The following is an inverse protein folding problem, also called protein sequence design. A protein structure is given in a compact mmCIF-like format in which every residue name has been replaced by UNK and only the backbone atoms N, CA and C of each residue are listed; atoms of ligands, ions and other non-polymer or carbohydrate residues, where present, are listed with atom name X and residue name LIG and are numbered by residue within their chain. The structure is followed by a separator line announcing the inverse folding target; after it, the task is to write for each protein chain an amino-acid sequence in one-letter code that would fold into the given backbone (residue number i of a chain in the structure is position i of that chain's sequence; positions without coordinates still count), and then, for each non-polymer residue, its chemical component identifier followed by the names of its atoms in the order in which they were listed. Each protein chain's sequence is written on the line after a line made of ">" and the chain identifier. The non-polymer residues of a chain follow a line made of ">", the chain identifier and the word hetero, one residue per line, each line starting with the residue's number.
data_IF_823732385254
#
_entry.id   IF_823732385254
#
_cell.length_a   1.000
_cell.length_b   1.000
_cell.length_c   1.000
_cell.angle_alpha   90.00
_cell.angle_beta   90.00
_cell.angle_gamma   90.00
#
_symmetry.space_group_name_H-M   'P 1'
#
loop_
_entity.id
_entity.type
_entity.pdbx_description
1 polymer ?
#
# COMPACT_ATOMS: atom_id res chain seq x y z
N UNK A 1 -11.11 -15.45 -26.10
CA UNK A 1 -10.58 -15.02 -24.58
C UNK A 1 -9.44 -13.89 -24.49
N UNK A 2 -8.91 -13.08 -23.53
CA UNK A 2 -7.90 -12.47 -24.04
C UNK A 2 -6.55 -13.04 -23.97
N UNK A 3 -6.32 -13.69 -23.75
CA UNK A 3 -4.84 -15.37 -23.92
C UNK A 3 -5.13 -15.53 -25.58
N UNK A 4 -5.82 -15.63 -26.11
CA UNK A 4 -6.69 -15.71 -27.47
C UNK A 4 -6.01 -15.20 -27.87
N UNK A 5 -6.15 -13.38 -28.20
CA UNK A 5 -5.87 -12.25 -28.70
C UNK A 5 -4.64 -12.03 -28.51
N UNK A 6 -3.91 -12.30 -27.04
CA UNK A 6 -2.11 -12.41 -27.20
C UNK A 6 -1.46 -13.12 -27.78
N UNK A 7 -2.43 -14.34 -27.90
CA UNK A 7 -1.41 -15.65 -28.21
C UNK A 7 -1.76 -15.27 -30.24
N UNK A 8 -2.21 -14.89 -30.80
CA UNK A 8 -2.72 -14.82 -31.61
C UNK A 8 -2.05 -13.30 -32.94
N UNK A 9 -2.02 -12.15 -31.60
CA UNK A 9 -1.05 -11.27 -31.92
C UNK A 9 0.41 -10.99 -31.66
N UNK A 10 0.73 -11.53 -31.14
CA UNK A 10 2.41 -11.96 -30.78
C UNK A 10 2.93 -12.97 -31.37
N UNK A 11 2.16 -14.17 -31.99
CA UNK A 11 2.34 -15.32 -32.80
C UNK A 11 2.80 -14.83 -34.71
N UNK A 12 1.70 -13.69 -34.40
CA UNK A 12 1.75 -12.71 -36.03
C UNK A 12 2.78 -12.27 -36.28
N UNK A 13 2.79 -11.21 -35.33
CA UNK A 13 4.00 -10.02 -34.84
C UNK A 13 5.22 -10.46 -34.68
N UNK A 14 5.30 -11.47 -33.77
CA UNK A 14 6.94 -11.72 -33.10
C UNK A 14 6.92 -13.14 -33.11
N UNK A 15 6.75 -13.54 -34.66
CA UNK A 15 6.34 -15.56 -34.45
C UNK A 15 8.06 -15.68 -34.19
N UNK A 16 8.92 -15.64 -34.37
CA UNK A 16 10.34 -16.06 -34.13
C UNK A 16 10.74 -15.94 -32.28
N UNK A 17 9.96 -15.19 -31.48
CA UNK A 17 10.58 -14.62 -30.86
C UNK A 17 9.58 -14.86 -29.46
N UNK A 18 8.40 -15.31 -29.90
CA UNK A 18 7.67 -15.42 -28.98
C UNK A 18 7.57 -16.69 -28.28
N UNK A 19 7.24 -16.56 -27.25
CA UNK A 19 7.55 -18.12 -26.14
C UNK A 19 6.50 -18.66 -25.54
N UNK A 20 5.48 -17.11 -24.41
CA UNK A 20 4.42 -17.47 -23.47
C UNK A 20 3.81 -16.48 -23.15
N UNK A 21 2.83 -16.71 -22.62
CA UNK A 21 2.15 -15.47 -22.14
C UNK A 21 1.16 -15.99 -21.01
N UNK A 22 1.13 -14.76 -20.28
CA UNK A 22 0.44 -15.42 -18.82
C UNK A 22 -0.49 -14.09 -18.28
N UNK A 23 -2.13 -14.51 -18.32
CA UNK A 23 -2.81 -13.11 -18.15
C UNK A 23 -3.24 -12.98 -16.97
N UNK A 24 -3.32 -11.56 -17.06
CA UNK A 24 -3.86 -11.06 -15.22
C UNK A 24 -5.12 -11.34 -14.99
N UNK A 25 -4.96 -11.44 -14.15
CA UNK A 25 -6.55 -11.88 -13.40
C UNK A 25 -6.51 -10.97 -12.18
N UNK A 26 -8.20 -10.72 -12.03
CA UNK A 26 -8.20 -9.74 -10.73
C UNK A 26 -8.63 -10.30 -9.46
N UNK A 27 -7.60 -10.63 -8.70
CA UNK A 27 -7.52 -11.56 -7.23
C UNK A 27 -7.48 -10.65 -6.50
N UNK A 28 -7.47 -9.27 -5.96
CA UNK A 28 -7.92 -8.60 -5.67
C UNK A 28 -8.00 -9.08 -3.65
N UNK A 29 -9.69 -9.49 -4.16
CA UNK A 29 -10.30 -10.35 -2.78
C UNK A 29 -9.34 -11.63 -2.17
N UNK A 30 -9.13 -12.25 -3.21
CA UNK A 30 -8.69 -13.37 -2.94
C UNK A 30 -7.14 -13.24 -1.99
N UNK A 31 -6.23 -12.04 -2.57
CA UNK A 31 -5.13 -12.05 -2.11
C UNK A 31 -4.92 -11.02 -0.72
N UNK A 32 -6.28 -10.22 -0.34
CA UNK A 32 -6.34 -9.95 0.74
C UNK A 32 -7.12 -10.74 2.21
N UNK A 33 -7.63 -11.93 1.77
CA UNK A 33 -7.98 -13.39 2.45
C UNK A 33 -6.86 -14.03 2.90
N UNK A 34 -5.96 -14.31 1.87
CA UNK A 34 -4.93 -14.30 2.12
C UNK A 34 -3.99 -14.00 3.49
N UNK A 35 -3.80 -12.33 3.18
CA UNK A 35 -3.10 -11.58 3.84
C UNK A 35 -3.30 -11.48 5.56
N UNK A 36 -4.95 -11.92 5.15
CA UNK A 36 -5.65 -11.73 6.69
C UNK A 36 -5.83 -13.43 7.17
N UNK A 37 -5.62 -14.52 6.52
CA UNK A 37 -5.20 -15.53 7.44
C UNK A 37 -3.39 -15.58 7.88
N UNK A 38 -2.75 -15.12 7.41
CA UNK A 38 -1.36 -15.10 7.37
C UNK A 38 -1.07 -14.16 8.66
N UNK A 39 -2.03 -13.02 8.89
CA UNK A 39 -1.58 -12.22 10.41
C UNK A 39 -2.33 -13.21 11.08
N UNK A 40 -3.66 -13.88 10.97
CA UNK A 40 -4.03 -14.73 12.26
C UNK A 40 -2.99 -15.68 12.37
N UNK A 41 -2.48 -16.21 11.28
CA UNK A 41 -1.50 -18.13 11.51
C UNK A 41 -0.43 -17.62 12.29
N UNK A 42 -0.04 -16.20 12.53
CA UNK A 42 1.13 -15.49 13.07
C UNK A 42 0.34 -15.35 14.49
N UNK A 43 -0.72 -15.21 14.99
CA UNK A 43 -1.14 -14.85 16.24
C UNK A 43 -1.49 -16.23 16.53
N UNK A 44 -1.93 -17.38 15.97
CA UNK A 44 -2.01 -18.39 15.91
C UNK A 44 -0.90 -19.23 16.64
N UNK A 45 0.17 -18.78 16.12
CA UNK A 45 1.20 -19.69 16.71
C UNK A 45 1.78 -18.76 17.87
N UNK A 46 1.67 -17.41 18.22
CA UNK A 46 1.95 -17.23 19.14
C UNK A 46 1.50 -17.39 20.47
N UNK A 47 0.44 -17.80 20.01
CA UNK A 47 -0.75 -18.46 21.50
C UNK A 47 -0.31 -19.84 21.53
N UNK A 48 -0.27 -20.82 20.56
CA UNK A 48 0.48 -22.17 20.49
C UNK A 48 2.11 -21.57 21.74
N UNK A 49 2.83 -20.70 21.38
CA UNK A 49 4.09 -20.96 21.82
C UNK A 49 4.07 -20.37 23.41
N UNK A 50 2.94 -20.05 23.58
CA UNK A 50 2.16 -19.46 24.97
C UNK A 50 1.39 -20.45 25.85
N UNK A 51 0.70 -21.60 24.95
CA UNK A 51 0.88 -22.84 25.52
C UNK A 51 1.56 -23.42 25.76
N UNK A 52 2.67 -23.74 25.12
CA UNK A 52 3.88 -24.66 25.27
C UNK A 52 4.63 -24.38 26.40
N UNK A 53 4.74 -22.84 26.71
CA UNK A 53 5.59 -22.17 27.88
C UNK A 53 4.46 -22.93 29.18
N UNK A 54 3.39 -22.77 29.17
CA UNK A 54 2.38 -22.42 30.65
C UNK A 54 1.13 -23.09 30.31
N UNK A 55 1.25 -25.02 30.32
CA UNK A 55 -0.24 -25.12 29.60
C UNK A 55 -1.21 -24.90 30.67
N UNK A 56 -0.74 -25.04 31.92
CA UNK A 56 -2.05 -24.73 32.96
C UNK A 56 -2.64 -23.43 33.16
N UNK A 57 -1.93 -22.36 32.24
CA UNK A 57 -3.24 -20.98 31.80
C UNK A 57 -3.83 -21.15 30.68
N UNK A 58 -5.13 -20.66 31.07
CA UNK A 58 -6.23 -20.50 30.20
C UNK A 58 -6.00 -19.14 29.58
N UNK A 59 -6.09 -19.62 28.04
CA UNK A 59 -5.51 -18.47 27.24
C UNK A 59 -7.02 -18.04 26.85
N UNK A 60 -7.61 -17.07 26.99
CA UNK A 60 -8.42 -16.34 27.04
C UNK A 60 -8.55 -14.81 26.40
N UNK A 61 -9.16 -15.02 25.29
CA UNK A 61 -9.20 -13.74 24.84
C UNK A 61 -10.96 -13.15 24.74
N UNK A 62 -10.79 -11.73 24.14
CA UNK A 62 -12.55 -10.85 24.03
C UNK A 62 -12.90 -10.62 22.75
N UNK A 63 -13.58 -10.96 22.09
CA UNK A 63 -13.90 -11.11 20.32
C UNK A 63 -13.80 -9.58 20.34
N UNK A 64 -15.00 -8.34 20.97
CA UNK A 64 -14.85 -7.26 20.31
C UNK A 64 -13.72 -6.22 20.67
N UNK A 65 -14.13 -5.22 20.09
CA UNK A 65 -12.95 -3.88 19.53
C UNK A 65 -11.85 -3.56 20.50
N UNK A 66 -10.95 -3.92 20.28
CA UNK A 66 -9.25 -3.73 20.89
C UNK A 66 -9.37 -4.89 22.18
N UNK A 67 -10.06 -5.46 22.31
CA UNK A 67 -10.25 -7.07 23.32
C UNK A 67 -10.79 -6.03 24.55
N UNK A 68 -11.65 -5.20 24.81
CA UNK A 68 -12.34 -4.60 25.77
C UNK A 68 -13.65 -5.46 26.34
N UNK A 69 -14.57 -5.22 24.99
CA UNK A 69 -15.76 -5.42 25.08
C UNK A 69 -16.04 -7.15 24.35
N UNK A 70 -16.80 -7.91 24.28
CA UNK A 70 -17.57 -9.16 23.73
C UNK A 70 -17.21 -10.33 25.01
N UNK A 71 -17.10 -11.57 24.28
CA UNK A 71 -17.65 -12.98 24.78
C UNK A 71 -16.24 -13.28 25.01
N UNK A 72 -16.13 -13.67 26.33
CA UNK A 72 -14.87 -14.40 26.66
C UNK A 72 -14.36 -16.24 25.97
N UNK A 73 -14.05 -16.19 24.91
CA UNK A 73 -13.38 -17.30 24.44
C UNK A 73 -11.69 -18.19 24.20
N UNK A 74 -12.23 -19.10 24.24
CA UNK A 74 -10.23 -19.46 23.99
C UNK A 74 -9.80 -19.36 22.89
N UNK A 75 -8.67 -18.93 23.00
CA UNK A 75 -7.96 -17.85 21.71
C UNK A 75 -7.47 -19.51 20.96
N UNK A 76 -7.20 -20.13 21.13
CA UNK A 76 -6.37 -21.24 20.49
C UNK A 76 -7.80 -22.01 19.61
N UNK A 77 -8.91 -22.55 20.19
CA UNK A 77 -9.86 -22.45 18.95
C UNK A 77 -11.04 -21.48 18.57
N UNK A 78 -10.53 -20.70 18.68
CA UNK A 78 -11.21 -19.39 18.62
C UNK A 78 -10.42 -19.11 16.54
N UNK A 79 -9.17 -18.96 16.89
CA UNK A 79 -8.24 -18.73 15.94
C UNK A 79 -7.90 -20.08 14.80
N UNK A 80 -8.20 -21.28 15.32
CA UNK A 80 -8.03 -22.12 14.40
C UNK A 80 -9.42 -22.22 13.84
N UNK A 81 -10.51 -22.02 14.58
CA UNK A 81 -11.94 -21.80 13.69
C UNK A 81 -11.88 -21.16 12.60
N UNK A 82 -11.40 -19.75 12.93
CA UNK A 82 -11.72 -18.27 11.75
C UNK A 82 -10.47 -19.22 10.64
N UNK A 83 -9.73 -19.46 11.19
CA UNK A 83 -8.63 -20.01 9.65
C UNK A 83 -9.11 -21.13 8.68
N UNK A 84 -9.94 -22.20 9.64
CA UNK A 84 -10.82 -22.74 8.73
C UNK A 84 -11.92 -22.37 7.72
N UNK A 85 -12.62 -21.61 8.15
CA UNK A 85 -13.30 -20.46 7.23
C UNK A 85 -13.10 -19.36 6.63
N UNK A 86 -11.38 -18.55 6.86
CA UNK A 86 -11.04 -18.48 5.99
C UNK A 86 -10.22 -19.22 4.63
N UNK A 87 -9.41 -20.65 4.94
CA UNK A 87 -9.48 -21.23 4.04
C UNK A 87 -10.49 -21.82 2.88
N UNK A 88 -11.90 -21.94 3.66
CA UNK A 88 -13.07 -22.46 3.30
C UNK A 88 -13.16 -20.96 1.83
N UNK A 89 -13.50 -19.60 2.42
CA UNK A 89 -13.74 -18.85 1.84
C UNK A 89 -12.63 -18.19 0.54
N UNK A 90 -11.69 -18.42 1.11
CA UNK A 90 -10.35 -18.51 0.34
C UNK A 90 -10.30 -19.91 -1.17
N UNK A 91 -10.46 -20.92 -1.35
CA UNK A 91 -10.84 -22.14 -2.06
C UNK A 91 -12.08 -21.55 -2.98
N UNK A 92 -13.16 -20.76 -2.39
CA UNK A 92 -14.60 -20.39 -2.92
C UNK A 92 -14.10 -19.14 -3.85
N UNK A 93 -13.08 -18.18 -3.30
CA UNK A 93 -13.16 -17.08 -4.47
C UNK A 93 -11.97 -18.04 -5.21
N UNK A 94 -11.03 -18.67 -5.18
CA UNK A 94 -10.58 -19.04 -5.94
C UNK A 94 -11.06 -19.84 -7.32
N UNK A 95 -12.02 -20.54 -6.88
CA UNK A 95 -12.78 -20.88 -8.09
C UNK A 95 -13.40 -19.99 -8.63
N UNK A 96 -14.01 -18.95 -8.16
CA UNK A 96 -14.34 -17.78 -9.06
C UNK A 96 -13.65 -16.85 -9.87
N UNK A 97 -12.65 -16.92 -9.18
CA UNK A 97 -11.49 -16.31 -10.07
C UNK A 97 -11.12 -16.54 -11.35
N UNK A 98 -11.15 -18.03 -11.00
CA UNK A 98 -10.77 -19.17 -12.27
C UNK A 98 -11.95 -19.26 -13.47
N UNK A 99 -13.13 -18.92 -12.65
CA UNK A 99 -14.63 -19.34 -13.66
C UNK A 99 -14.47 -18.30 -14.12
N UNK A 100 -14.86 -17.06 -13.77
CA UNK A 100 -15.40 -16.00 -14.05
C UNK A 100 -14.59 -15.14 -15.16
N UNK A 101 -15.05 -14.54 -16.10
CA UNK A 101 -14.48 -14.18 -17.54
C UNK A 101 -14.57 -12.37 -17.21
N UNK A 102 -14.91 -11.77 -16.06
CA UNK A 102 -15.27 -10.28 -15.48
C UNK A 102 -13.97 -10.37 -14.65
N UNK A 103 -13.53 -11.48 -14.66
CA UNK A 103 -12.21 -11.71 -13.32
C UNK A 103 -10.90 -11.04 -14.59
N UNK A 104 -10.63 -11.37 -15.31
CA UNK A 104 -9.74 -11.38 -16.91
C UNK A 104 -9.59 -9.93 -16.90
N UNK A 105 -8.49 -10.11 -16.93
CA UNK A 105 -8.25 -7.79 -17.30
C UNK A 105 -7.76 -8.00 -18.20
N UNK A 106 -7.95 -7.17 -18.88
CA UNK A 106 -7.24 -6.41 -20.59
C UNK A 106 -5.18 -6.31 -20.15
N UNK A 107 -4.60 -7.58 -19.71
CA UNK A 107 -3.62 -6.94 -19.34
C UNK A 107 -3.00 -8.93 -19.24
N UNK A 108 -1.55 -8.71 -20.03
CA UNK A 108 -0.71 -10.08 -20.08
C UNK A 108 0.83 -9.68 -19.80
N UNK A 109 1.37 -10.78 -19.03
CA UNK A 109 3.03 -10.79 -19.30
C UNK A 109 3.25 -11.59 -20.07
N UNK A 110 3.98 -10.94 -21.14
CA UNK A 110 4.27 -11.43 -22.30
C UNK A 110 6.09 -11.94 -22.25
N UNK A 111 6.55 -13.32 -22.25
CA UNK A 111 7.79 -13.62 -22.21
C UNK A 111 8.25 -14.00 -24.05
N UNK A 112 9.76 -13.94 -24.10
CA UNK A 112 10.09 -13.92 -25.35
C UNK A 112 11.25 -14.98 -25.07
N UNK A 113 12.08 -15.43 -26.28
CA UNK A 113 13.04 -17.02 -26.01
C UNK A 113 14.06 -16.13 -26.34
N UNK A 114 14.55 -14.67 -26.50
CA UNK A 114 15.50 -13.91 -26.94
C UNK A 114 15.16 -12.52 -25.87
N UNK A 115 16.19 -11.97 -24.88
CA UNK A 115 16.05 -10.38 -24.76
C UNK A 115 16.05 -9.75 -25.97
N UNK A 116 16.66 -9.53 -26.50
CA UNK A 116 16.69 -9.01 -28.06
C UNK A 116 15.23 -8.70 -28.44
N UNK A 117 14.58 -9.77 -28.42
CA UNK A 117 12.88 -9.71 -29.05
C UNK A 117 12.09 -9.06 -27.88
N UNK A 118 12.25 -9.34 -26.67
CA UNK A 118 11.58 -8.60 -25.57
C UNK A 118 12.10 -7.08 -25.47
N UNK A 119 13.39 -6.63 -25.73
CA UNK A 119 13.85 -5.10 -25.82
C UNK A 119 12.83 -4.16 -27.30
N UNK A 120 13.39 -5.37 -28.07
CA UNK A 120 12.22 -4.44 -29.67
C UNK A 120 10.60 -4.14 -29.46
N UNK A 121 10.22 -5.22 -28.41
CA UNK A 121 9.05 -5.31 -28.42
C UNK A 121 8.47 -4.24 -27.36
N UNK A 122 9.14 -4.02 -26.52
CA UNK A 122 8.66 -3.04 -25.63
C UNK A 122 8.92 -1.70 -25.45
N UNK A 123 10.12 -1.39 -26.73
CA UNK A 123 10.46 -0.13 -27.64
C UNK A 123 9.54 0.33 -28.96
N UNK A 124 9.16 -0.51 -29.18
CA UNK A 124 8.07 -0.36 -30.47
C UNK A 124 6.73 -0.25 -30.11
N UNK A 125 6.15 1.13 -30.67
CA UNK A 125 4.12 0.91 -30.57
C UNK A 125 3.92 -0.42 -31.92
N UNK A 126 3.10 -0.83 -30.88
CA UNK A 126 2.71 -2.26 -31.68
C UNK A 126 1.37 -2.03 -32.68
N UNK A 127 1.01 -1.06 -32.31
CA UNK A 127 -0.32 -0.28 -33.37
C UNK A 127 -0.74 0.49 -33.81
N UNK A 128 -1.42 1.11 -34.71
CA UNK A 128 -1.28 2.79 -35.17
C UNK A 128 -1.77 3.52 -33.66
N UNK A 129 -3.15 2.80 -32.62
CA UNK A 129 -3.18 3.28 -32.09
C UNK A 129 -2.13 3.49 -30.53
N UNK A 130 -2.00 4.85 -30.06
CA UNK A 130 -0.97 4.93 -28.68
C UNK A 130 -2.06 4.09 -27.80
N UNK A 131 -2.91 3.86 -27.40
CA UNK A 131 -3.93 3.72 -26.06
C UNK A 131 -3.80 2.38 -26.08
N UNK A 132 -3.71 1.37 -26.82
CA UNK A 132 -4.07 -0.10 -27.30
C UNK A 132 -2.60 -0.76 -27.43
N UNK A 133 -2.65 -1.58 -26.63
CA UNK A 133 -1.13 -3.04 -26.95
C UNK A 133 0.04 -1.87 -26.45
N UNK A 134 -0.39 -1.27 -24.84
CA UNK A 134 0.80 -0.44 -24.35
C UNK A 134 1.93 -1.67 -23.89
N UNK A 135 3.42 -1.94 -24.23
CA UNK A 135 3.99 -2.53 -23.93
C UNK A 135 4.89 -1.38 -23.06
N UNK A 136 5.38 -2.27 -21.74
CA UNK A 136 6.33 -2.26 -20.79
C UNK A 136 7.23 -2.69 -20.19
N UNK A 137 8.48 -2.11 -19.60
CA UNK A 137 9.26 -3.58 -19.39
C UNK A 137 8.82 -3.92 -18.20
N UNK A 138 8.46 -5.41 -17.97
CA UNK A 138 8.19 -6.20 -16.72
C UNK A 138 9.04 -5.80 -15.75
N UNK A 139 8.36 -5.39 -14.99
CA UNK A 139 8.91 -5.69 -13.49
C UNK A 139 9.12 -6.56 -12.55
N UNK A 140 10.79 -7.36 -11.97
CA UNK A 140 10.83 -8.57 -11.41
C UNK A 140 9.76 -8.87 -10.75
N UNK A 141 9.18 -9.93 -10.42
CA UNK A 141 7.92 -10.95 -10.14
C UNK A 141 7.46 -10.23 -8.78
N UNK A 142 8.91 -10.10 -8.10
CA UNK A 142 8.74 -9.52 -6.44
C UNK A 142 8.20 -8.45 -6.46
N UNK A 143 8.99 -7.30 -7.18
CA UNK A 143 8.85 -5.57 -7.41
C UNK A 143 7.32 -5.59 -7.96
N UNK A 144 6.67 -6.18 -8.53
CA UNK A 144 5.34 -6.32 -9.07
C UNK A 144 3.97 -5.94 -7.96
N UNK A 145 3.69 -4.86 -8.03
CA UNK A 145 2.47 -4.34 -7.14
C UNK A 145 1.20 -4.78 -7.77
N UNK A 146 1.05 -6.09 -7.39
CA UNK A 146 -0.30 -6.80 -8.27
C UNK A 146 -1.35 -6.30 -7.75
N UNK A 147 -2.18 -5.45 -7.44
CA UNK A 147 -3.36 -4.53 -6.50
C UNK A 147 -3.54 -3.84 -7.94
N UNK A 148 -2.88 -2.96 -8.36
CA UNK A 148 -2.39 -1.93 -9.82
C UNK A 148 -2.82 -2.68 -10.63
N UNK A 149 -2.32 -3.36 -11.04
CA UNK A 149 -2.70 -4.60 -12.49
C UNK A 149 -4.35 -4.49 -12.47
N UNK A 150 -5.19 -4.17 -11.30
CA UNK A 150 -6.45 -4.72 -11.63
C UNK A 150 -7.47 -3.88 -12.17
N UNK A 151 -6.54 -2.19 -12.31
CA UNK A 151 -7.25 -1.04 -12.41
C UNK A 151 -6.98 -0.40 -13.78
N UNK A 152 -8.60 -0.32 -14.46
CA UNK A 152 -8.09 -0.14 -15.89
C UNK A 152 -7.54 1.65 -16.20
N UNK A 153 -7.73 1.37 -17.32
CA UNK A 153 -6.20 2.63 -18.20
C UNK A 153 -7.21 3.72 -17.76
N UNK A 154 -8.52 4.24 -18.08
CA UNK A 154 -9.21 5.21 -17.57
C UNK A 154 -8.91 5.50 -16.65
N UNK A 155 -9.24 4.82 -15.69
CA UNK A 155 -9.14 4.98 -13.77
C UNK A 155 -8.28 5.60 -13.75
N UNK A 156 -6.62 5.30 -14.17
CA UNK A 156 -5.63 5.71 -13.88
C UNK A 156 -5.75 6.85 -14.18
N UNK A 157 -6.27 7.38 -14.92
CA UNK A 157 -5.99 9.33 -15.36
C UNK A 157 -6.92 9.73 -14.49
N UNK A 158 -8.20 9.37 -14.07
CA UNK A 158 -9.01 10.09 -12.89
C UNK A 158 -8.47 10.22 -11.83
N UNK A 159 -7.63 8.92 -11.01
CA UNK A 159 -6.96 8.74 -9.92
C UNK A 159 -5.61 9.55 -10.02
N UNK A 160 -5.15 9.96 -10.87
CA UNK A 160 -3.97 10.81 -11.17
C UNK A 160 -4.24 12.35 -11.20
N UNK A 161 -5.19 12.69 -11.32
CA UNK A 161 -6.08 13.88 -11.20
C UNK A 161 -6.45 14.41 -9.86
N UNK A 162 -7.00 13.49 -9.49
CA UNK A 162 -7.72 13.45 -7.93
C UNK A 162 -6.42 13.14 -6.92
N UNK A 163 -4.65 12.88 -6.85
CA UNK A 163 -3.93 12.97 -6.62
C UNK A 163 -3.06 13.71 -6.67
N UNK A 164 -3.15 14.86 -7.81
CA UNK A 164 -2.70 16.12 -7.88
C UNK A 164 -3.18 17.15 -7.15
N UNK A 165 -4.72 16.99 -6.85
CA UNK A 165 -5.33 18.36 -6.79
C UNK A 165 -5.57 17.83 -5.23
N UNK A 166 -5.34 16.64 -4.86
CA UNK A 166 -5.59 16.04 -3.14
C UNK A 166 -3.72 16.61 -2.46
N UNK A 167 -2.54 16.69 -3.52
CA UNK A 167 -1.49 17.04 -3.49
C UNK A 167 -1.33 18.87 -3.20
N UNK A 168 -2.37 19.52 -4.23
CA UNK A 168 -2.05 20.77 -4.51
C UNK A 168 -2.87 21.08 -2.47
N UNK A 169 -4.16 20.62 -2.70
CA UNK A 169 -4.53 20.80 -1.37
C UNK A 169 -3.79 20.38 0.03
N UNK A 170 -2.92 19.56 -0.01
CA UNK A 170 -2.01 19.49 1.21
C UNK A 170 -0.77 20.19 1.26
N UNK A 171 -0.22 20.57 -0.10
CA UNK A 171 1.23 21.51 0.30
C UNK A 171 0.38 23.14 0.44
N UNK A 172 -1.10 23.41 -0.06
CA UNK A 172 -1.74 24.69 0.53
C UNK A 172 -1.43 24.57 1.97
N UNK A 173 -2.11 23.49 2.77
CA UNK A 173 -2.48 23.33 3.99
C UNK A 173 -1.13 23.75 4.87
N UNK A 174 -0.05 23.30 4.03
CA UNK A 174 0.74 22.95 4.74
C UNK A 174 1.68 24.03 5.02
N UNK A 175 1.53 25.51 4.23
CA UNK A 175 2.21 26.74 4.50
C UNK A 175 2.10 27.04 5.63
N UNK A 176 0.73 26.61 6.76
CA UNK A 176 0.70 27.47 7.71
C UNK A 176 1.40 27.30 8.70
N UNK A 177 1.42 25.24 9.00
CA UNK A 177 2.22 25.43 10.00
C UNK A 177 4.05 25.48 9.60
N UNK A 178 4.43 25.94 8.25
CA UNK A 178 5.89 26.89 7.65
C UNK A 178 5.61 28.04 8.25
N UNK A 179 4.87 28.34 8.22
CA UNK A 179 4.73 29.95 8.38
C UNK A 179 4.89 29.91 10.20
N UNK A 180 4.35 29.55 11.03
CA UNK A 180 4.58 29.26 12.60
C UNK A 180 5.71 29.28 12.89
N UNK A 181 6.49 28.02 12.03
CA UNK A 181 8.02 27.66 12.08
C UNK A 181 8.38 29.31 11.68
N UNK A 182 8.67 29.68 10.74
CA UNK A 182 9.03 30.56 10.07
C UNK A 182 9.18 32.24 11.72
N UNK A 183 8.20 32.22 11.86
CA UNK A 183 7.39 33.00 12.97
C UNK A 183 8.30 32.94 14.32
N UNK A 184 8.82 31.86 14.41
CA UNK A 184 8.89 31.39 15.58
C UNK A 184 10.91 31.53 15.73
N UNK A 185 11.28 31.46 14.60
CA UNK A 185 12.45 31.35 14.01
C UNK A 185 13.02 32.54 14.15
N UNK A 186 12.13 33.74 13.95
CA UNK A 186 12.83 34.92 13.11
C UNK A 186 11.87 36.08 14.34
N UNK A 187 11.90 36.32 15.30
CA UNK A 187 11.53 36.62 15.98
C UNK A 187 11.57 37.98 16.27
N UNK A 188 13.01 38.19 16.12
CA UNK A 188 13.62 39.47 15.49
C UNK A 188 13.03 40.60 14.89
N UNK A 189 12.71 40.16 13.80
CA UNK A 189 11.45 40.59 12.47
C UNK A 189 10.86 40.91 12.59
N UNK A 190 10.15 39.95 13.34
CA UNK A 190 8.46 40.42 13.69
C UNK A 190 8.21 41.77 14.99
N UNK A 191 9.54 41.75 15.73
CA UNK A 191 9.38 42.55 16.60
C UNK A 191 9.23 43.86 15.80
N UNK A 192 10.34 44.00 14.85
CA UNK A 192 9.96 45.18 14.01
C UNK A 192 9.07 45.88 13.24
N UNK A 193 8.05 44.52 12.60
CA UNK A 193 7.08 45.03 11.97
C UNK A 193 5.81 45.19 12.40
N UNK A 194 5.78 44.72 13.61
CA UNK A 194 4.38 44.31 14.61
C UNK A 194 5.20 44.81 16.42
N UNK A 195 5.13 46.48 16.17
CA UNK A 195 5.59 46.92 17.70
C UNK A 195 4.61 46.43 18.98
N UNK A 196 3.60 45.97 18.30
CA UNK A 196 2.62 45.68 19.37
C UNK A 196 3.06 44.30 20.26
N UNK A 197 3.69 43.27 19.44
CA UNK A 197 4.47 42.25 20.21
C UNK A 197 5.35 42.15 21.26
N UNK A 198 6.07 43.16 20.97
CA UNK A 198 7.11 43.54 22.42
C UNK A 198 7.16 43.11 23.39
N UNK A 199 5.56 43.79 23.90
CA UNK A 199 5.93 43.20 25.67
C UNK A 199 5.44 42.09 26.11
N UNK A 200 5.21 40.92 25.04
CA UNK A 200 5.04 39.53 25.41
C UNK A 200 6.50 39.05 25.22
N UNK A 201 7.03 38.96 23.93
CA UNK A 201 8.44 38.93 23.84
C UNK A 201 9.32 38.66 24.69
N UNK A 202 9.13 40.25 25.24
CA UNK A 202 10.35 40.75 26.49
C UNK A 202 10.48 39.67 27.58
N UNK A 203 9.17 39.23 28.17
CA UNK A 203 8.45 38.66 29.17
C UNK A 203 9.36 37.30 28.87
N UNK A 204 8.74 36.37 28.00
CA UNK A 204 9.54 35.05 28.03
C UNK A 204 10.99 35.16 27.56
N UNK A 205 11.59 36.23 27.07
CA UNK A 205 13.32 36.19 26.93
C UNK A 205 13.73 36.19 28.63
N UNK A 206 13.86 37.24 29.06
CA UNK A 206 14.38 37.08 30.81
C UNK A 206 13.76 36.41 31.43
N UNK A 207 12.85 35.30 31.02
CA UNK A 207 12.72 34.26 31.75
C UNK A 207 13.87 32.58 31.64
N UNK A 208 14.13 32.90 30.10
CA UNK A 208 15.00 32.31 29.79
C UNK A 208 16.49 32.48 29.79
N UNK A 209 16.17 33.76 30.21
CA UNK A 209 17.81 34.02 30.77
C UNK A 209 17.79 33.93 32.43
N UNK A 210 16.81 33.84 33.03
CA UNK A 210 17.04 33.67 34.73
C UNK A 210 17.11 32.31 34.82
N UNK A 211 16.46 31.24 33.76
CA UNK A 211 16.65 30.06 34.21
C UNK A 211 18.32 29.41 33.86
N UNK A 212 19.09 29.98 32.41
CA UNK A 212 20.07 29.99 32.33
C UNK A 212 21.51 30.74 33.47
N UNK A 213 20.96 31.82 33.81
CA UNK A 213 21.54 31.85 35.26
C UNK A 213 21.64 31.29 36.59
N UNK A 214 20.17 30.65 36.62
CA UNK A 214 20.28 30.06 37.78
C UNK A 214 20.72 28.18 37.43
N UNK A 215 21.31 27.93 36.77
CA UNK A 215 22.05 26.31 36.12
C UNK A 215 23.46 26.96 35.66
N UNK A 216 23.92 28.35 35.47
CA UNK A 216 24.88 28.74 35.89
C UNK A 216 25.49 28.75 37.07
N UNK A 217 25.00 28.80 38.43
CA UNK A 217 25.22 29.06 39.83
C UNK A 217 25.19 27.80 40.78
N UNK A 218 24.76 26.81 39.69
CA UNK A 218 25.21 25.34 40.76
C UNK A 218 26.13 24.37 39.96
N UNK A 219 26.67 24.70 39.56
CA UNK A 219 28.25 24.19 39.45
C UNK A 219 29.26 25.11 40.29
#
# INVERSE_FOLDING_TARGET
>A
TVGEHVEHFFAVNHREHYLSHQVVYNANTLASLVEKKKGLQNWLVYYENQHAKNPEKELIIKTGLWGLWGEKVDALQHYKTTIEELCKQEDEERQKVISDPKAIMPAAFVSFNSQWGAAVCAQTQQTSNPTVWLTEWAPEPRDVYWPNLAIPFVELSVRRLIMAVALFFLTFFFMVPIALVQSVANLDDIERVLPFLKPIIEREMVQGQSYKASCQESH
#
